data_IF_942652051113
#
_entry.id   IF_942652051113
#
_cell.length_a   1.000
_cell.length_b   1.000
_cell.length_c   1.000
_cell.angle_alpha   90.00
_cell.angle_beta   90.00
_cell.angle_gamma   90.00
#
_symmetry.space_group_name_H-M   'P 1'
#
loop_
_entity.id
_entity.type
_entity.pdbx_description
1 polymer ?
#
# COMPACT_ATOMS: atom_id res chain seq x y z
N UNK A 1 -14.61 -8.13 13.96
CA UNK A 1 -14.34 -8.07 12.72
C UNK A 1 -15.29 -8.74 12.20
N UNK A 2 -16.01 -8.36 11.63
CA UNK A 2 -17.17 -8.73 11.01
C UNK A 2 -18.03 -6.94 9.95
N UNK A 3 -17.30 -6.34 9.97
CA UNK A 3 -18.05 -5.36 8.97
C UNK A 3 -16.36 -4.47 8.27
N UNK A 4 -17.00 -4.22 6.80
CA UNK A 4 -15.78 -3.81 5.62
C UNK A 4 -15.62 -2.34 6.23
N UNK A 5 -14.72 -2.05 5.73
CA UNK A 5 -14.19 -0.61 6.00
C UNK A 5 -15.59 0.32 4.97
N UNK A 6 -16.28 0.36 4.33
CA UNK A 6 -18.01 1.15 3.79
C UNK A 6 -18.39 0.87 4.72
N UNK A 7 -18.67 -0.01 5.72
CA UNK A 7 -19.58 -0.29 6.60
C UNK A 7 -19.46 0.86 8.15
N UNK A 8 -18.49 1.12 8.50
CA UNK A 8 -17.92 2.02 9.30
C UNK A 8 -17.25 3.67 9.02
N UNK A 9 -17.32 4.13 7.69
CA UNK A 9 -16.87 5.59 7.84
C UNK A 9 -15.65 5.65 7.62
N UNK A 10 -15.22 4.77 7.27
CA UNK A 10 -13.47 4.42 7.02
C UNK A 10 -13.10 4.68 5.79
N UNK A 11 -11.52 5.42 5.99
CA UNK A 11 -10.99 5.58 4.94
C UNK A 11 -9.58 5.18 4.81
N UNK A 12 -9.25 5.32 3.72
CA UNK A 12 -7.21 4.64 2.98
C UNK A 12 -6.46 5.81 3.43
N UNK A 13 -5.35 5.80 3.71
CA UNK A 13 -4.27 6.04 3.80
C UNK A 13 -3.16 5.23 2.59
N UNK A 14 -3.34 5.52 1.06
CA UNK A 14 -2.59 4.37 0.53
C UNK A 14 -1.30 5.18 -0.03
N UNK A 15 -0.44 4.31 0.15
CA UNK A 15 1.48 4.37 0.34
C UNK A 15 2.34 3.64 -0.60
N UNK A 16 2.52 4.12 -1.43
CA UNK A 16 3.31 3.16 -2.55
C UNK A 16 4.52 2.42 -1.58
N UNK A 17 4.93 1.24 -1.82
CA UNK A 17 5.65 0.21 -0.85
C UNK A 17 6.55 -0.91 -1.49
N UNK A 18 7.32 0.10 -2.68
CA UNK A 18 7.84 -1.34 -3.65
C UNK A 18 8.61 -2.75 -2.64
N UNK A 19 9.30 -2.41 -1.87
CA UNK A 19 9.80 -2.95 -0.42
C UNK A 19 9.19 -4.10 0.28
N UNK A 20 7.83 -4.33 0.17
CA UNK A 20 6.80 -5.28 0.26
C UNK A 20 7.27 -7.22 -0.68
N UNK A 21 8.16 -6.22 -1.75
CA UNK A 21 8.70 -7.36 -2.61
C UNK A 21 10.32 -7.66 -2.61
N UNK A 22 11.03 -7.26 -0.95
CA UNK A 22 12.05 -7.47 -0.92
C UNK A 22 12.17 -9.66 -0.84
N UNK A 23 13.26 -9.62 -1.40
CA UNK A 23 13.91 -11.22 -1.06
C UNK A 23 14.92 -11.09 -0.43
N UNK A 24 14.85 -11.51 1.28
CA UNK A 24 15.66 -11.40 2.09
C UNK A 24 16.33 -12.68 2.25
N UNK A 25 16.50 -13.78 1.36
CA UNK A 25 16.76 -15.25 1.60
C UNK A 25 18.19 -15.31 1.32
N UNK A 26 19.03 -14.54 0.99
CA UNK A 26 20.70 -14.38 0.56
C UNK A 26 21.46 -12.96 0.79
N UNK A 27 21.76 -13.56 2.10
CA UNK A 27 22.50 -12.35 2.66
C UNK A 27 21.90 -11.57 3.37
N UNK A 28 22.48 -9.79 3.69
CA UNK A 28 22.06 -8.92 4.55
C UNK A 28 21.55 -7.93 3.76
N UNK A 29 21.49 -7.88 2.38
CA UNK A 29 21.06 -6.61 1.35
C UNK A 29 19.70 -7.73 0.64
N UNK A 30 18.84 -6.79 1.19
CA UNK A 30 17.53 -7.18 0.28
C UNK A 30 17.62 -7.10 -1.58
N UNK A 31 17.01 -8.10 -1.96
CA UNK A 31 16.85 -7.90 -3.62
C UNK A 31 15.52 -7.60 -3.97
N UNK A 32 15.28 -6.64 -4.86
CA UNK A 32 14.02 -5.82 -5.39
C UNK A 32 13.78 -6.48 -6.64
N UNK A 33 14.31 -7.93 -7.52
CA UNK A 33 14.23 -8.63 -8.58
C UNK A 33 12.34 -8.19 -9.14
N UNK A 34 11.84 -8.39 -8.03
CA UNK A 34 10.13 -9.19 -8.38
C UNK A 34 9.52 -7.86 -8.09
N UNK A 35 10.11 -6.69 -8.01
CA UNK A 35 9.23 -5.11 -7.86
C UNK A 35 9.10 -4.90 -9.09
N UNK A 36 7.86 -4.13 -9.27
CA UNK A 36 7.56 -3.47 -10.68
C UNK A 36 8.89 -2.42 -11.51
N UNK A 37 9.13 -2.20 -12.37
CA UNK A 37 9.81 -0.71 -12.59
C UNK A 37 8.61 0.55 -12.04
N UNK A 38 9.61 1.62 -11.84
CA UNK A 38 8.87 2.44 -11.46
C UNK A 38 8.12 3.18 -12.32
N UNK A 39 7.81 2.98 -13.75
CA UNK A 39 7.15 3.39 -14.46
C UNK A 39 6.07 2.71 -14.53
N UNK A 40 6.15 1.37 -14.27
CA UNK A 40 4.89 0.43 -14.39
C UNK A 40 4.12 0.75 -13.00
N UNK A 41 5.16 0.30 -12.11
CA UNK A 41 4.66 0.63 -10.29
C UNK A 41 4.06 1.93 -10.37
N UNK A 42 4.37 3.06 -10.78
CA UNK A 42 3.36 4.26 -10.66
C UNK A 42 1.87 4.18 -11.34
N UNK A 43 1.79 3.53 -12.31
CA UNK A 43 0.45 3.60 -13.15
C UNK A 43 -0.15 2.22 -12.49
N UNK A 44 0.52 0.99 -12.17
CA UNK A 44 -0.80 0.41 -11.44
C UNK A 44 -0.88 1.33 -9.86
N UNK A 45 -0.55 1.68 -9.55
CA UNK A 45 -0.62 2.63 -7.97
C UNK A 45 -1.52 3.59 -8.01
N UNK A 46 -1.59 4.48 -9.57
CA UNK A 46 -2.48 5.55 -9.48
C UNK A 46 -3.74 4.40 -10.12
N UNK A 47 -4.07 3.48 -10.76
CA UNK A 47 -4.82 3.01 -10.86
C UNK A 47 -5.84 2.17 -9.56
N UNK A 48 -4.86 1.62 -8.97
CA UNK A 48 -5.38 0.91 -7.06
C UNK A 48 -6.43 2.61 -6.66
N UNK A 49 -5.33 3.70 -6.56
CA UNK A 49 -6.01 4.68 -5.69
C UNK A 49 -7.45 5.03 -6.50
N UNK A 50 -7.60 5.27 -7.86
CA UNK A 50 -8.78 5.65 -8.56
C UNK A 50 -9.26 4.69 -8.34
N UNK A 51 -9.44 3.04 -8.28
CA UNK A 51 -10.57 2.10 -7.87
C UNK A 51 -11.09 2.56 -6.71
N UNK A 52 -10.38 2.53 -5.80
CA UNK A 52 -10.52 2.88 -4.41
C UNK A 52 -11.12 3.70 -4.32
N UNK A 53 -11.08 4.90 -4.88
CA UNK A 53 -12.36 6.28 -5.02
C UNK A 53 -13.18 5.83 -5.89
N UNK A 54 -13.43 5.31 -6.65
CA UNK A 54 -14.50 5.00 -7.39
C UNK A 54 -15.57 3.99 -6.77
N UNK A 55 -14.65 3.52 -5.44
CA UNK A 55 -15.82 2.65 -5.00
C UNK A 55 -16.56 3.44 -3.76
N UNK A 56 -16.55 4.69 -3.75
CA UNK A 56 -16.81 5.84 -2.48
C UNK A 56 -16.03 5.64 -1.43
N UNK A 57 -14.80 5.63 -1.23
CA UNK A 57 -13.86 5.09 -0.16
C UNK A 57 -13.35 6.85 -0.48
N UNK A 58 -12.81 7.09 0.72
CA UNK A 58 -12.13 8.66 1.20
C UNK A 58 -10.69 8.47 0.79
N UNK A 59 -9.95 8.59 0.02
CA UNK A 59 -8.92 7.77 -0.06
C UNK A 59 -7.47 9.05 -0.01
N UNK A 60 -6.60 9.32 0.92
CA UNK A 60 -5.18 9.97 0.98
C UNK A 60 -4.39 9.42 0.57
N UNK A 61 -3.32 10.11 0.03
CA UNK A 61 -2.17 9.41 -0.45
C UNK A 61 -1.36 9.68 0.37
N UNK A 62 -0.17 9.13 -0.39
CA UNK A 62 1.73 9.95 -0.76
C UNK A 62 2.37 10.33 -1.57
N UNK A 63 2.84 10.34 -2.06
CA UNK A 63 3.93 10.64 -3.20
C UNK A 63 4.53 9.58 -3.64
N UNK A 64 4.43 8.97 -4.71
CA UNK A 64 4.98 7.77 -5.43
C UNK A 64 6.79 8.39 -5.58
N UNK A 65 7.51 7.12 -5.21
CA UNK A 65 9.00 7.74 -5.52
C UNK A 65 9.60 8.44 -4.30
N UNK A 66 9.04 9.29 -4.04
CA UNK A 66 9.04 10.13 -2.79
C UNK A 66 9.86 9.64 -0.71
N UNK A 67 10.92 9.77 -0.58
CA UNK A 67 11.06 9.89 0.77
C UNK A 67 9.77 10.36 1.70
N UNK A 68 9.36 9.14 2.38
CA UNK A 68 7.89 9.72 3.18
C UNK A 68 8.27 9.44 4.82
N UNK A 69 7.88 10.31 5.66
CA UNK A 69 7.79 9.73 6.86
C UNK A 69 5.89 9.65 7.53
N UNK A 70 5.56 8.31 7.36
CA UNK A 70 4.38 7.77 7.60
C UNK A 70 4.02 7.57 9.47
N UNK A 71 3.11 8.35 9.75
CA UNK A 71 2.64 8.43 10.90
C UNK A 71 1.14 7.49 11.26
N UNK A 72 0.81 6.71 12.27
CA UNK A 72 0.07 5.95 12.01
C UNK A 72 -0.23 5.55 13.81
N UNK A 73 -1.44 5.32 13.99
CA UNK A 73 -2.06 4.57 15.35
C UNK A 73 -2.55 3.16 14.50
N UNK A 74 -1.89 1.79 14.98
CA UNK A 74 -2.90 0.61 14.88
C UNK A 74 -3.84 0.60 15.57
N UNK A 75 -5.03 0.20 15.32
CA UNK A 75 -5.76 0.08 16.67
C UNK A 75 -6.06 -1.34 16.49
N UNK A 76 -5.49 -2.26 17.37
CA UNK A 76 -5.59 -4.08 17.13
C UNK A 76 -4.21 -4.49 18.30
N UNK A 77 -3.11 -4.37 17.72
CA UNK A 77 -2.84 -4.13 15.90
C UNK A 77 -3.41 -5.05 15.20
N UNK A 78 -3.98 -4.86 13.88
CA UNK A 78 -4.65 -5.62 13.13
C UNK A 78 -3.75 -5.22 11.96
N UNK A 79 -2.97 -6.31 11.20
CA UNK A 79 -2.40 -6.27 10.13
C UNK A 79 -2.13 -7.82 9.35
N UNK A 80 -2.91 -6.99 7.95
CA UNK A 80 -3.47 -7.96 7.14
C UNK A 80 -2.65 -8.25 5.68
N UNK A 81 -1.81 -9.12 5.48
CA UNK A 81 -1.20 -9.20 3.94
C UNK A 81 -1.95 -9.64 2.91
N UNK A 82 -2.07 -8.87 2.03
CA UNK A 82 -2.82 -9.74 0.89
C UNK A 82 -1.60 -9.75 -0.36
N UNK A 83 -1.99 -10.47 -1.26
CA UNK A 83 -1.93 -10.59 -2.46
C UNK A 83 -2.63 -11.41 -3.40
N UNK A 84 -2.29 -10.94 -4.60
CA UNK A 84 -3.26 -11.12 -5.60
C UNK A 84 -3.29 -12.18 -6.71
#
# INVERSE_FOLDING_TARGET
MNLALGDVDGAVLAVSQFTLYADVRRGNRPSFTDAAPPECGEAVYEAYVEALRAEGVPVATGVFGAHMRVELVNDGPVTILLEA
#
